data_IF_461162597596
#
_entry.id   IF_461162597596
#
_cell.length_a   1.000
_cell.length_b   1.000
_cell.length_c   1.000
_cell.angle_alpha   90.00
_cell.angle_beta   90.00
_cell.angle_gamma   90.00
#
_symmetry.space_group_name_H-M   'P 1'
#
loop_
_entity.id
_entity.type
_entity.pdbx_description
1 polymer ?
#
# COMPACT_ATOMS: atom_id res chain seq x y z
N UNK A 1 17.20 -2.40 -14.83
CA UNK A 1 15.36 -2.02 -15.29
C UNK A 1 14.91 -2.17 -13.99
N UNK A 2 14.74 -1.59 -12.73
CA UNK A 2 14.46 -1.65 -12.03
C UNK A 2 13.09 -0.78 -11.00
N UNK A 3 12.96 0.38 -11.75
CA UNK A 3 11.72 1.13 -11.92
C UNK A 3 10.29 0.96 -12.25
N UNK A 4 10.31 -0.57 -12.73
CA UNK A 4 9.13 -1.13 -13.32
C UNK A 4 8.46 -1.59 -12.00
N UNK A 5 9.26 -2.53 -11.17
CA UNK A 5 8.39 -3.60 -10.51
C UNK A 5 8.33 -2.85 -9.42
N UNK A 6 8.60 -1.66 -8.77
CA UNK A 6 8.45 -1.22 -7.72
C UNK A 6 6.86 -0.62 -7.85
N UNK A 7 7.20 0.21 -8.97
CA UNK A 7 5.46 0.61 -9.54
C UNK A 7 4.61 -0.11 -9.86
N UNK A 8 4.88 -1.72 -10.32
CA UNK A 8 4.09 -2.21 -10.74
C UNK A 8 3.36 -2.93 -9.35
N UNK A 9 4.04 -3.39 -7.92
CA UNK A 9 4.08 -3.83 -6.72
C UNK A 9 3.07 -2.64 -5.89
N UNK A 10 3.62 -1.04 -6.07
CA UNK A 10 2.65 -0.46 -5.53
C UNK A 10 1.17 -0.44 -6.12
N UNK A 11 0.88 -0.40 -7.26
CA UNK A 11 -0.77 -0.94 -8.21
C UNK A 11 -1.07 -1.87 -7.59
N UNK A 12 -0.80 -3.07 -7.71
CA UNK A 12 -0.87 -4.37 -7.32
C UNK A 12 -1.58 -4.40 -5.26
N UNK A 13 -0.92 -3.58 -4.89
CA UNK A 13 -1.10 -3.12 -3.58
C UNK A 13 -2.62 -2.72 -3.60
N UNK A 14 -2.47 -1.20 -4.17
CA UNK A 14 -3.84 -0.08 -4.34
C UNK A 14 -4.89 -1.36 -4.55
N UNK A 15 -4.78 -1.60 -5.87
CA UNK A 15 -6.12 -2.69 -6.14
C UNK A 15 -6.15 -3.77 -5.16
N UNK A 16 -5.55 -4.18 -4.47
CA UNK A 16 -5.79 -5.32 -3.34
C UNK A 16 -6.62 -4.75 -2.45
N UNK A 17 -5.82 -3.56 -1.48
CA UNK A 17 -6.69 -2.87 -0.51
C UNK A 17 -7.61 -1.53 -0.30
N UNK A 18 -7.14 -1.13 -1.73
CA UNK A 18 -7.92 -0.18 -2.21
C UNK A 18 -9.04 -0.21 -3.27
N UNK A 19 -9.19 -1.00 -3.99
CA UNK A 19 -10.32 -1.05 -4.93
C UNK A 19 -11.58 -1.38 -4.28
N UNK A 20 -12.02 -1.50 -3.55
CA UNK A 20 -13.78 -2.19 -2.23
C UNK A 20 -13.35 -0.74 -1.68
N UNK A 21 -15.35 -0.24 -2.01
CA UNK A 21 -15.69 0.93 -1.24
C UNK A 21 -15.41 1.24 -0.30
N UNK A 22 -14.39 1.01 0.76
CA UNK A 22 -14.08 1.43 2.24
C UNK A 22 -13.07 1.02 2.59
N UNK A 23 -11.67 1.26 3.04
CA UNK A 23 -10.54 -0.02 3.75
C UNK A 23 -11.02 -0.19 5.07
N UNK A 24 -11.33 -1.45 5.28
CA UNK A 24 -12.01 -2.00 6.83
C UNK A 24 -10.52 -1.96 7.75
N UNK A 25 -10.62 -1.72 8.65
CA UNK A 25 -9.69 -2.13 10.03
C UNK A 25 -8.98 -2.96 9.83
N UNK A 26 -9.08 -4.23 9.05
CA UNK A 26 -8.52 -5.52 9.17
C UNK A 26 -7.83 -4.97 7.48
N UNK A 27 -8.31 -4.83 6.68
CA UNK A 27 -7.90 -4.48 5.36
C UNK A 27 -6.51 -3.53 5.72
N UNK A 28 -6.43 -2.63 6.68
CA UNK A 28 -5.83 -1.40 6.93
C UNK A 28 -4.68 -2.53 7.74
N UNK A 29 -4.34 -2.99 8.66
CA UNK A 29 -3.30 -3.86 9.25
C UNK A 29 -2.71 -4.32 8.56
N UNK A 30 -3.51 -5.62 7.32
CA UNK A 30 -2.97 -6.34 6.67
C UNK A 30 -2.05 -5.57 5.61
N UNK A 31 -2.60 -4.19 4.71
CA UNK A 31 -1.89 -3.11 4.06
C UNK A 31 -1.04 -2.64 4.55
N UNK A 32 -0.68 -2.43 5.74
CA UNK A 32 0.66 -1.57 6.75
C UNK A 32 1.83 -2.91 6.32
N UNK A 33 1.52 -3.92 6.85
CA UNK A 33 1.91 -5.39 6.82
C UNK A 33 2.57 -5.53 5.52
N UNK A 34 2.11 -5.60 4.54
CA UNK A 34 1.86 -6.03 3.09
C UNK A 34 3.11 -5.10 2.54
N UNK A 35 2.74 -3.63 2.90
CA UNK A 35 3.78 -2.46 2.52
C UNK A 35 5.34 -2.78 2.58
N UNK A 36 5.13 -3.10 4.69
CA UNK A 36 6.63 -2.96 4.94
C UNK A 36 7.00 -4.43 4.36
N UNK A 37 6.65 -5.08 4.04
CA UNK A 37 7.11 -6.66 3.51
C UNK A 37 8.05 -5.71 2.13
N UNK A 38 7.19 -5.45 1.22
CA UNK A 38 7.63 -4.36 -0.01
C UNK A 38 9.10 -3.76 0.33
N UNK A 39 9.30 -2.95 0.86
CA UNK A 39 10.15 -1.78 1.61
C UNK A 39 11.24 -3.01 2.14
N UNK A 40 11.51 -4.02 3.03
CA UNK A 40 12.45 -4.57 3.45
C UNK A 40 12.65 -5.13 2.31
N UNK A 41 12.31 -6.29 1.50
CA UNK A 41 12.38 -6.88 0.36
C UNK A 41 13.07 -5.87 -0.85
N UNK A 42 13.19 -4.98 -0.51
CA UNK A 42 14.08 -3.63 -1.61
C UNK A 42 13.22 -3.49 -2.63
N UNK A 43 12.03 -3.83 -2.78
CA UNK A 43 11.02 -4.10 -4.15
C UNK A 43 10.51 -2.54 -4.37
N UNK A 44 10.17 -2.02 -2.70
CA UNK A 44 9.85 -0.07 -3.48
C UNK A 44 10.29 0.21 -2.00
N UNK A 45 11.03 1.84 -2.55
CA UNK A 45 12.22 2.67 -1.24
C UNK A 45 10.98 2.63 -0.55
N UNK A 46 11.38 3.75 0.74
CA UNK A 46 11.35 4.20 2.00
C UNK A 46 10.34 5.48 1.86
N UNK A 47 10.30 6.09 1.08
CA UNK A 47 9.47 6.92 0.00
C UNK A 47 8.53 6.42 -0.62
N UNK A 48 8.45 5.72 -1.42
CA UNK A 48 7.13 4.92 -1.77
C UNK A 48 6.54 4.35 -0.49
N UNK A 49 6.92 3.74 -0.08
CA UNK A 49 6.35 3.12 1.13
C UNK A 49 5.38 4.00 2.03
N UNK A 50 6.01 5.62 2.35
CA UNK A 50 5.25 6.15 2.99
C UNK A 50 3.97 7.00 2.46
N UNK A 51 3.99 6.81 0.99
CA UNK A 51 3.25 6.84 0.05
C UNK A 51 2.08 6.02 0.25
N UNK A 52 2.58 4.58 0.16
CA UNK A 52 1.17 3.53 0.48
C UNK A 52 0.75 3.86 1.80
N UNK A 53 1.25 3.89 2.86
CA UNK A 53 0.64 4.53 4.31
C UNK A 53 -0.07 5.24 4.53
N UNK A 54 0.42 6.63 3.65
CA UNK A 54 -0.76 7.96 3.58
C UNK A 54 -1.88 7.61 2.88
N UNK A 55 -1.89 6.37 1.78
CA UNK A 55 -3.24 6.59 0.85
C UNK A 55 -4.38 5.36 1.82
N UNK A 56 -3.27 4.75 2.12
CA UNK A 56 -4.58 3.29 2.97
C UNK A 56 -4.92 4.37 4.35
N UNK A 57 -4.25 5.14 5.27
CA UNK A 57 -4.93 6.14 5.87
C UNK A 57 -5.95 7.48 5.56
N UNK A 58 -5.68 7.59 4.41
CA UNK A 58 -6.42 8.53 3.15
C UNK A 58 -8.15 7.55 3.66
N UNK A 59 -7.72 6.49 2.83
CA UNK A 59 -9.09 5.55 2.46
C UNK A 59 -9.94 4.92 3.71
N UNK A 60 -9.09 4.79 4.87
CA UNK A 60 -9.94 4.66 6.29
C UNK A 60 -10.42 5.55 6.93
N UNK A 61 -10.06 6.69 6.67
CA UNK A 61 -10.46 8.62 6.79
C UNK A 61 -11.72 8.42 5.93
N UNK A 62 -11.73 8.02 4.67
CA UNK A 62 -13.01 8.23 3.98
C UNK A 62 -13.86 6.91 4.06
N UNK A 63 -13.53 5.88 4.88
CA UNK A 63 -14.35 5.01 4.85
C UNK A 63 -15.39 4.95 6.09
N UNK A 64 -14.97 6.22 7.11
CA UNK A 64 -15.63 6.97 8.10
C UNK A 64 -16.53 7.76 7.93
#
# INVERSE_FOLDING_TARGET
MECKKGAAAMLAWRNRFLAEAGLQEDDYDQALRCAEDLERSGVISAGEWIELVKQANSALLRAR
#
